data_IF_382414146351
#
_entry.id   IF_382414146351
#
_cell.length_a   1.000
_cell.length_b   1.000
_cell.length_c   1.000
_cell.angle_alpha   90.00
_cell.angle_beta   90.00
_cell.angle_gamma   90.00
#
_symmetry.space_group_name_H-M   'P 1'
#
loop_
_entity.id
_entity.type
_entity.pdbx_description
1 polymer ?
#
# COMPACT_ATOMS: atom_id res chain seq x y z
N UNK A 1 -0.49 -13.83 67.53
CA UNK A 1 -1.21 -13.11 66.86
C UNK A 1 0.29 -12.03 66.00
N UNK A 2 0.73 -12.29 65.15
CA UNK A 2 1.80 -10.89 64.67
C UNK A 2 1.16 -10.83 62.92
N UNK A 3 0.90 -9.25 62.95
CA UNK A 3 0.32 -9.40 61.27
C UNK A 3 1.74 -8.65 60.78
N UNK A 4 1.99 -9.44 59.78
CA UNK A 4 2.97 -9.33 58.65
C UNK A 4 2.23 -8.68 57.31
N UNK A 5 1.82 -7.28 57.39
CA UNK A 5 1.99 -6.63 56.01
C UNK A 5 2.92 -6.30 55.44
N UNK A 6 3.25 -5.64 53.83
CA UNK A 6 4.08 -5.85 52.83
C UNK A 6 4.37 -7.03 51.98
N UNK A 7 4.49 -6.88 50.71
CA UNK A 7 4.09 -5.52 49.83
C UNK A 7 4.29 -6.27 48.55
N UNK A 8 2.79 -5.35 47.46
CA UNK A 8 2.29 -6.25 46.60
C UNK A 8 3.50 -5.53 45.49
N UNK A 9 4.34 -6.13 45.06
CA UNK A 9 5.58 -6.29 43.91
C UNK A 9 4.81 -7.12 42.79
N UNK A 10 3.79 -5.07 42.21
CA UNK A 10 2.98 -5.24 41.25
C UNK A 10 4.64 -4.28 40.03
N UNK A 11 5.52 -5.08 39.68
CA UNK A 11 6.63 -4.77 38.84
C UNK A 11 5.93 -4.65 37.70
N UNK A 12 5.50 -3.59 37.19
CA UNK A 12 5.83 -2.31 36.12
C UNK A 12 6.13 -3.86 34.66
N UNK A 13 5.74 -4.49 33.62
CA UNK A 13 5.13 -4.82 32.85
C UNK A 13 5.60 -3.50 32.25
N UNK A 14 6.79 -3.36 31.70
CA UNK A 14 6.80 -2.04 30.92
C UNK A 14 7.02 -2.98 29.49
N UNK A 15 5.80 -2.68 28.78
CA UNK A 15 5.77 -3.39 28.03
C UNK A 15 6.38 -2.10 25.96
N UNK A 16 7.68 -2.85 26.42
CA UNK A 16 8.01 -2.45 25.52
C UNK A 16 7.18 -3.30 24.02
N UNK A 17 5.98 -2.12 24.09
CA UNK A 17 5.22 -2.54 22.43
C UNK A 17 6.17 -2.17 21.22
N UNK A 18 6.08 -2.88 20.13
CA UNK A 18 7.16 -2.96 19.02
C UNK A 18 7.35 -1.29 18.60
N UNK A 19 8.68 -0.51 18.64
CA UNK A 19 8.75 0.44 17.93
C UNK A 19 8.23 0.48 16.96
N UNK A 20 6.85 0.77 16.28
CA UNK A 20 6.41 0.58 14.99
C UNK A 20 7.51 1.92 13.77
N UNK A 21 8.83 0.96 12.99
CA UNK A 21 9.24 1.90 12.74
C UNK A 21 8.72 3.37 12.27
N UNK A 22 9.18 4.21 12.63
CA UNK A 22 8.34 5.59 12.38
C UNK A 22 9.10 5.84 10.57
N UNK A 23 8.25 5.36 9.73
CA UNK A 23 8.19 5.60 8.50
C UNK A 23 8.20 6.64 8.14
N UNK A 24 9.37 7.34 7.45
CA UNK A 24 9.29 8.85 6.86
C UNK A 24 8.13 8.96 5.42
N UNK A 25 7.58 9.96 5.83
CA UNK A 25 6.21 10.22 5.08
C UNK A 25 6.98 10.28 3.48
N UNK A 26 7.43 9.47 3.13
CA UNK A 26 7.52 9.37 1.48
C UNK A 26 6.81 9.38 0.81
N UNK A 27 6.71 10.23 0.12
CA UNK A 27 6.25 10.82 -1.89
C UNK A 27 7.03 10.50 -2.79
N UNK A 28 5.90 9.66 -3.38
CA UNK A 28 6.41 8.95 -4.78
C UNK A 28 5.60 10.06 -6.15
N UNK A 29 6.56 10.04 -7.30
CA UNK A 29 6.04 9.89 -8.42
C UNK A 29 5.75 8.55 -9.09
N UNK A 30 4.03 8.34 -10.12
CA UNK A 30 3.69 7.10 -10.47
C UNK A 30 4.41 7.25 -11.84
N UNK A 31 4.24 5.87 -12.31
CA UNK A 31 4.16 5.67 -13.30
C UNK A 31 3.93 4.33 -13.68
N UNK A 32 2.55 4.52 -14.51
CA UNK A 32 2.38 3.00 -15.06
C UNK A 32 2.40 2.34 -16.34
N UNK A 33 2.67 0.77 -16.51
CA UNK A 33 2.75 0.05 -17.49
C UNK A 33 1.80 -0.99 -17.74
N UNK A 34 1.44 -1.12 -18.53
CA UNK A 34 0.58 -2.11 -19.23
C UNK A 34 1.64 -3.29 -19.71
N UNK A 35 0.28 -4.51 -19.06
CA UNK A 35 1.27 -5.80 -18.95
C UNK A 35 0.17 -6.81 -19.16
N UNK A 36 -0.87 -6.56 -19.87
CA UNK A 36 -1.48 -7.72 -20.74
C UNK A 36 -1.00 -8.32 -21.67
N UNK A 37 -1.22 -9.38 -21.84
CA UNK A 37 -0.53 -10.55 -22.83
C UNK A 37 -1.10 -9.60 -24.46
N UNK A 38 -1.76 -9.38 -24.07
CA UNK A 38 -2.49 -8.87 -25.68
C UNK A 38 -2.26 -7.35 -26.00
N UNK A 39 -1.10 -7.01 -25.13
CA UNK A 39 -0.58 -5.15 -25.19
C UNK A 39 -1.63 -4.45 -25.02
N UNK A 40 -3.21 -4.63 -24.71
CA UNK A 40 -3.91 -4.25 -24.83
C UNK A 40 -4.69 -3.76 -23.53
N UNK A 41 -4.95 -2.07 -23.08
CA UNK A 41 -5.58 -2.01 -21.79
C UNK A 41 -6.32 -0.67 -21.95
N UNK A 42 -7.28 -0.94 -21.52
CA UNK A 42 -8.16 0.36 -20.90
C UNK A 42 -8.10 1.31 -20.01
N UNK A 43 -9.06 2.25 -19.89
CA UNK A 43 -8.69 3.42 -18.90
C UNK A 43 -7.39 3.87 -18.74
N UNK A 44 -6.56 3.71 -19.46
CA UNK A 44 -4.62 4.36 -19.46
C UNK A 44 -4.88 5.84 -19.24
N UNK A 45 -6.16 6.76 -19.99
CA UNK A 45 -6.33 8.19 -19.59
C UNK A 45 -6.60 8.78 -18.51
N UNK A 46 -7.33 7.63 -17.55
CA UNK A 46 -8.00 7.62 -16.17
C UNK A 46 -6.71 7.70 -15.11
N UNK A 47 -6.37 6.02 -15.24
CA UNK A 47 -5.33 5.58 -14.58
C UNK A 47 -3.77 6.71 -14.81
N UNK A 48 -3.48 6.83 -15.71
CA UNK A 48 -2.26 7.75 -15.51
C UNK A 48 -2.34 9.30 -15.08
N UNK A 49 -3.71 9.86 -14.48
CA UNK A 49 -4.11 11.38 -13.91
C UNK A 49 -3.49 10.33 -12.45
N UNK A 50 -3.55 9.60 -11.76
CA UNK A 50 -2.85 9.15 -10.23
C UNK A 50 -1.49 9.08 -10.65
N UNK A 51 -0.90 10.34 -10.68
CA UNK A 51 0.47 10.42 -10.62
C UNK A 51 1.42 10.51 -9.41
N UNK A 52 1.09 10.49 -8.48
CA UNK A 52 1.23 10.64 -6.97
C UNK A 52 0.81 9.73 -5.83
N UNK A 53 2.05 8.99 -5.33
CA UNK A 53 1.50 8.41 -3.85
C UNK A 53 2.03 8.76 -2.58
N UNK A 54 1.75 8.49 -1.44
CA UNK A 54 2.63 8.49 -0.30
C UNK A 54 2.05 7.35 0.56
N UNK A 55 3.21 6.25 1.28
CA UNK A 55 2.97 5.84 2.27
C UNK A 55 2.79 6.32 4.27
N UNK A 56 1.59 6.59 4.37
CA UNK A 56 2.21 6.89 5.97
C UNK A 56 1.09 5.88 6.81
N UNK A 57 1.31 5.19 7.96
CA UNK A 57 1.16 4.80 9.28
C UNK A 57 0.31 3.45 8.48
N UNK A 58 1.01 2.45 7.41
CA UNK A 58 0.63 1.76 6.47
C UNK A 58 -0.60 1.87 6.07
N UNK A 59 -0.54 2.77 5.57
CA UNK A 59 -1.87 3.57 4.74
C UNK A 59 -1.15 3.91 3.06
N UNK A 60 -1.42 3.21 2.16
CA UNK A 60 -0.65 3.66 0.24
C UNK A 60 -1.78 4.90 0.18
N UNK A 61 -1.95 6.05 0.35
CA UNK A 61 -2.36 7.49 -0.68
C UNK A 61 -2.19 7.44 -2.18
N UNK A 62 -2.87 7.37 -2.85
CA UNK A 62 -2.27 7.94 -4.34
C UNK A 62 -3.68 8.65 -4.64
N UNK A 63 -2.89 9.74 -5.31
CA UNK A 63 -3.55 10.90 -5.97
C UNK A 63 -3.28 11.49 -7.61
N UNK A 64 -4.32 12.46 -8.22
CA UNK A 64 -3.57 12.98 -8.94
C UNK A 64 -3.10 14.62 -8.67
N UNK A 65 -1.60 15.07 -9.38
CA UNK A 65 -1.54 16.11 -8.75
C UNK A 65 -2.05 17.22 -9.09
N UNK A 66 -3.02 17.38 -9.88
CA UNK A 66 -3.96 18.61 -10.42
C UNK A 66 -5.05 18.48 -9.58
N UNK A 67 -5.70 17.89 -9.14
CA UNK A 67 -7.15 17.13 -7.99
C UNK A 67 -6.84 16.59 -7.27
N UNK A 68 -6.18 16.98 -5.74
CA UNK A 68 -5.86 15.89 -4.87
C UNK A 68 -7.26 15.55 -3.74
N UNK A 69 -8.40 16.02 -4.55
CA UNK A 69 -9.72 15.82 -3.87
C UNK A 69 -10.37 14.46 -4.40
N UNK A 70 -9.60 13.60 -5.28
CA UNK A 70 -9.88 12.44 -5.76
C UNK A 70 -9.27 11.00 -4.92
N UNK A 71 -8.46 11.28 -4.34
CA UNK A 71 -7.13 10.54 -3.45
C UNK A 71 -8.10 9.03 -3.52
N UNK A 72 -6.90 8.18 -3.97
CA UNK A 72 -7.96 6.50 -3.82
C UNK A 72 -6.92 6.25 -2.55
N UNK A 73 -7.34 5.72 -1.52
CA UNK A 73 -6.76 5.36 -0.51
C UNK A 73 -6.73 3.53 -0.71
N UNK A 74 -5.56 2.57 0.27
CA UNK A 74 -5.05 1.36 0.25
C UNK A 74 -4.85 1.27 1.50
N UNK A 75 -5.45 0.37 2.24
CA UNK A 75 -4.72 -0.64 3.50
C UNK A 75 -3.51 -1.44 3.15
N UNK A 76 -2.45 -1.64 3.88
CA UNK A 76 -1.62 -2.77 3.87
C UNK A 76 -2.23 -3.92 4.00
N UNK A 77 -1.95 -4.98 4.46
CA UNK A 77 -2.26 -6.75 4.61
C UNK A 77 -1.45 -7.00 4.28
N UNK A 78 -0.33 -7.58 5.27
CA UNK A 78 0.62 -8.24 5.74
C UNK A 78 0.37 -9.55 5.34
N UNK A 79 1.72 -10.28 4.17
CA UNK A 79 1.32 -11.68 4.18
C UNK A 79 2.58 -12.71 3.77
N UNK A 80 2.90 -13.52 4.96
CA UNK A 80 4.15 -14.03 5.08
C UNK A 80 4.40 -15.30 3.51
N UNK A 81 3.54 -15.23 2.57
CA UNK A 81 3.28 -15.68 1.20
C UNK A 81 3.94 -15.34 -0.29
N UNK A 82 4.45 -14.37 0.42
CA UNK A 82 4.65 -13.11 -0.96
C UNK A 82 6.21 -13.69 -1.36
N UNK A 83 6.22 -13.76 -2.74
CA UNK A 83 7.50 -13.53 -3.39
C UNK A 83 9.18 -13.16 -2.82
N UNK A 84 10.38 -13.47 -2.98
CA UNK A 84 11.44 -12.92 -2.30
C UNK A 84 11.19 -11.42 -2.84
N UNK A 85 11.43 -10.93 -2.29
CA UNK A 85 11.27 -9.03 -2.66
C UNK A 85 9.95 -8.37 -2.38
N UNK A 86 9.27 -9.30 -2.06
CA UNK A 86 7.90 -8.26 -1.87
C UNK A 86 7.16 -9.05 -0.52
N UNK A 87 6.53 -7.68 -0.02
CA UNK A 87 7.13 -7.36 1.75
C UNK A 87 5.61 -7.10 2.43
N UNK A 88 4.66 -6.20 0.97
CA UNK A 88 3.40 -6.57 1.75
C UNK A 88 2.36 -7.16 0.56
N UNK A 89 0.63 -7.04 0.91
CA UNK A 89 -0.21 -6.93 -0.18
C UNK A 89 -0.65 -5.45 0.17
N UNK A 90 -1.60 -4.60 -1.13
CA UNK A 90 -2.61 -3.79 -0.59
C UNK A 90 -4.17 -4.49 -0.59
N UNK A 91 -4.80 -3.79 0.22
CA UNK A 91 -6.39 -4.04 0.06
C UNK A 91 -6.64 -2.56 -1.05
N UNK A 92 -6.51 -2.31 -2.58
CA UNK A 92 -7.04 -1.53 -2.99
C UNK A 92 -8.27 -1.27 -3.88
N UNK A 93 -9.36 -0.53 -4.09
CA UNK A 93 -10.06 -0.06 -4.32
C UNK A 93 -10.03 1.03 -5.30
N UNK A 94 -10.63 1.21 -6.96
CA UNK A 94 -10.24 1.37 -7.67
C UNK A 94 -11.51 1.18 -9.08
N UNK A 95 -12.39 3.02 -9.18
CA UNK A 95 -13.25 2.88 -9.81
C UNK A 95 -14.49 1.86 -9.51
N UNK A 96 -14.76 2.09 -7.91
CA UNK A 96 -15.21 1.05 -7.02
C UNK A 96 -15.09 0.00 -7.34
N UNK A 97 -14.01 -0.59 -7.59
CA UNK A 97 -13.74 -2.35 -7.56
C UNK A 97 -12.83 -2.70 -6.81
N UNK A 98 -12.85 -3.63 -6.11
CA UNK A 98 -11.83 -4.49 -5.08
C UNK A 98 -10.60 -4.71 -6.39
N UNK A 99 -9.03 -4.08 -5.72
CA UNK A 99 -8.54 -5.28 -6.91
C UNK A 99 -8.06 -6.10 -5.99
N UNK A 100 -7.75 -7.10 -6.29
CA UNK A 100 -7.53 -8.84 -6.30
C UNK A 100 -5.73 -8.40 -6.02
N UNK A 101 -5.44 -8.87 -4.24
CA UNK A 101 -3.96 -9.07 -4.20
C UNK A 101 -2.95 -7.89 -4.75
N UNK A 102 -3.20 -6.52 -4.99
CA UNK A 102 -2.21 -5.92 -5.14
C UNK A 102 -0.61 -6.10 -4.43
N UNK A 103 0.14 -6.63 -5.12
CA UNK A 103 1.53 -7.39 -4.72
C UNK A 103 2.87 -5.97 -4.44
N UNK A 104 3.19 -5.60 -3.16
CA UNK A 104 4.37 -4.60 -2.94
C UNK A 104 5.42 -5.36 -3.29
N UNK A 105 6.10 -4.80 -4.29
CA UNK A 105 7.58 -5.72 -4.56
C UNK A 105 8.52 -4.60 -4.38
N UNK A 106 9.15 -4.43 -3.62
CA UNK A 106 10.60 -2.86 -3.59
C UNK A 106 10.79 -2.35 -2.44
N UNK A 107 11.64 -1.69 -1.65
CA UNK A 107 11.92 -0.98 -0.84
C UNK A 107 11.59 0.48 -0.32
N UNK A 108 12.10 1.00 1.10
CA UNK A 108 11.29 2.63 1.42
C UNK A 108 11.95 3.68 0.32
N UNK A 109 12.60 3.61 -0.83
CA UNK A 109 12.97 4.49 -1.85
C UNK A 109 12.03 4.48 -3.01
N UNK A 110 11.64 3.20 -3.39
CA UNK A 110 10.96 3.43 -4.92
C UNK A 110 10.20 1.85 -4.82
N UNK A 111 9.02 1.13 -5.12
CA UNK A 111 8.33 0.35 -5.21
C UNK A 111 7.67 -0.05 -6.46
N UNK A 112 7.13 -1.46 -7.05
CA UNK A 112 6.51 -1.89 -7.77
C UNK A 112 4.98 -2.02 -7.52
N UNK A 113 3.94 -2.03 -7.55
CA UNK A 113 2.67 -2.83 -7.77
C UNK A 113 2.16 -3.47 -8.93
N UNK A 114 2.55 -4.76 -8.52
CA UNK A 114 1.15 -5.56 -10.07
C UNK A 114 -0.23 -5.36 -9.44
N UNK A 115 -0.92 -4.80 -10.50
CA UNK A 115 -2.35 -5.05 -10.16
C UNK A 115 -3.34 -5.82 -11.22
N UNK A 116 -4.65 -5.98 -11.07
CA UNK A 116 -5.61 -6.58 -12.03
C UNK A 116 -6.96 -5.52 -11.96
N UNK A 117 -6.86 -4.38 -12.87
CA UNK A 117 -8.13 -3.62 -13.10
C UNK A 117 -9.10 -3.73 -13.87
N UNK A 118 -10.30 -3.98 -13.68
CA UNK A 118 -11.34 -4.29 -14.30
C UNK A 118 -11.53 -3.40 -15.51
N UNK A 119 -11.59 -3.59 -16.74
CA UNK A 119 -11.87 -2.47 -18.01
C UNK A 119 -13.03 -1.76 -17.40
N UNK A 120 -13.66 -1.34 -19.34
CA UNK A 120 -14.90 -0.41 -18.94
C UNK A 120 -16.05 -1.67 -19.21
N UNK A 121 -15.71 -2.74 -19.72
CA UNK A 121 -16.27 -3.92 -19.54
C UNK A 121 -16.20 -4.50 -18.34
N UNK A 122 -16.78 -4.91 -17.35
CA UNK A 122 -16.42 -5.37 -16.11
C UNK A 122 -16.22 -7.43 -16.23
N UNK A 123 -16.56 -7.67 -17.45
CA UNK A 123 -16.56 -9.25 -17.70
C UNK A 123 -14.70 -9.47 -18.21
N UNK A 124 -13.97 -8.28 -18.32
CA UNK A 124 -12.80 -8.39 -18.62
C UNK A 124 -11.39 -7.48 -17.94
N UNK A 125 -10.57 -7.45 -17.56
CA UNK A 125 -9.76 -6.63 -17.02
C UNK A 125 -7.79 -7.01 -17.59
N UNK A 126 -7.85 -5.53 -17.32
CA UNK A 126 -6.13 -5.51 -17.82
C UNK A 126 -5.19 -5.13 -16.76
N UNK A 127 -3.86 -5.78 -16.72
CA UNK A 127 -2.60 -6.46 -16.11
C UNK A 127 -1.82 -4.98 -16.41
N UNK A 128 -1.62 -4.49 -15.00
CA UNK A 128 -0.67 -3.21 -14.73
C UNK A 128 -0.40 -3.31 -13.54
N UNK A 129 1.44 -3.02 -14.21
CA UNK A 129 2.39 -2.22 -12.80
C UNK A 129 2.32 -1.00 -12.71
N UNK A 130 2.24 -0.30 -11.65
CA UNK A 130 2.74 0.86 -10.97
C UNK A 130 4.52 0.91 -10.36
N UNK A 131 4.83 1.57 -11.08
CA UNK A 131 6.25 1.79 -10.53
C UNK A 131 6.49 3.12 -9.71
N UNK A 132 6.83 3.09 -8.73
CA UNK A 132 6.98 4.13 -8.08
C UNK A 132 8.51 4.73 -7.86
N UNK A 133 9.08 6.12 -8.13
CA UNK A 133 9.81 6.48 -7.43
C UNK A 133 9.83 7.70 -6.63
N UNK A 134 10.65 8.47 -5.84
CA UNK A 134 10.72 9.03 -4.77
C UNK A 134 10.62 10.47 -5.56
N UNK A 135 9.61 11.45 -5.12
CA UNK A 135 9.23 12.62 -5.38
C UNK A 135 10.52 14.12 -4.84
N UNK A 136 11.05 14.24 -5.84
CA UNK A 136 12.18 15.12 -5.08
C UNK A 136 11.59 16.39 -4.83
#
# INVERSE_FOLDING_TARGET
>A
MKLAVFTIALMMLAGCGPIEPDYPNNKYTLTWYCTSDDGTCERVVELRRYDRASIQNNDLTIWDSQDPGGAIEALIVYSDSLPQHCDRIFYLVFFGHEIEEPRYCGNHYAFEIELSIPDEDPATSSRWVISAAPLD
#
